data_IF_223224270252
#
_entry.id   IF_223224270252
#
_cell.length_a   1.000
_cell.length_b   1.000
_cell.length_c   1.000
_cell.angle_alpha   90.00
_cell.angle_beta   90.00
_cell.angle_gamma   90.00
#
_symmetry.space_group_name_H-M   'P 1'
#
loop_
_entity.id
_entity.type
_entity.pdbx_description
1 polymer ?
#
# COMPACT_ATOMS: atom_id res chain seq x y z
N UNK A 1 2.32 4.73 -15.94
CA UNK A 1 1.62 4.24 -14.19
C UNK A 1 0.58 5.50 -13.75
N UNK A 2 0.03 5.27 -14.47
CA UNK A 2 -1.15 6.19 -13.46
C UNK A 2 -2.29 5.23 -12.07
N UNK A 3 -1.45 5.24 -10.95
CA UNK A 3 -2.48 3.95 -10.17
C UNK A 3 -3.30 5.21 -9.53
N UNK A 4 -4.68 4.58 -10.57
CA UNK A 4 -5.50 5.04 -10.05
C UNK A 4 -6.33 5.02 -8.08
N UNK A 5 -5.56 5.73 -7.77
CA UNK A 5 -5.47 5.83 -6.20
C UNK A 5 -6.60 7.09 -6.07
N UNK A 6 -7.38 7.80 -6.61
CA UNK A 6 -7.93 9.05 -6.66
C UNK A 6 -9.25 9.38 -5.85
N UNK A 7 -9.69 8.30 -6.72
CA UNK A 7 -11.21 8.15 -6.46
C UNK A 7 -11.64 6.90 -5.13
N UNK A 8 -11.21 6.38 -4.65
CA UNK A 8 -11.49 5.17 -3.37
C UNK A 8 -11.55 6.10 -2.26
N UNK A 9 -12.51 5.18 -1.54
CA UNK A 9 -12.95 5.91 -0.19
C UNK A 9 -12.41 4.94 0.51
N UNK A 10 -12.24 6.19 2.37
CA UNK A 10 -11.27 6.27 3.07
C UNK A 10 -11.06 4.62 3.76
N UNK A 11 -12.13 3.86 3.68
CA UNK A 11 -12.45 2.42 4.22
C UNK A 11 -11.84 1.49 2.98
N UNK A 12 -11.90 1.83 1.63
CA UNK A 12 -11.06 0.75 0.33
C UNK A 12 -9.85 0.94 0.45
N UNK A 13 -9.20 2.39 0.91
CA UNK A 13 -7.93 2.95 0.77
C UNK A 13 -7.76 1.73 2.17
N UNK A 14 -7.98 1.57 2.67
CA UNK A 14 -7.56 1.03 4.65
C UNK A 14 -7.69 -0.99 3.85
N UNK A 15 -8.37 -0.81 3.72
CA UNK A 15 -8.76 -2.50 2.66
C UNK A 15 -7.71 -2.63 2.12
N UNK A 16 -7.30 -1.80 0.83
CA UNK A 16 -6.11 -2.25 -0.11
C UNK A 16 -4.65 -2.34 0.63
N UNK A 17 -4.69 -1.13 1.55
CA UNK A 17 -3.67 -1.23 2.45
C UNK A 17 -3.44 -2.40 3.00
N UNK A 18 -4.32 -3.22 3.41
CA UNK A 18 -3.96 -4.15 4.31
C UNK A 18 -3.60 -5.46 3.07
N UNK A 19 -4.56 -5.40 2.20
CA UNK A 19 -4.24 -6.38 1.00
C UNK A 19 -2.38 -6.32 0.65
N UNK A 20 -2.45 -4.89 -0.04
CA UNK A 20 -0.67 -5.16 -0.67
C UNK A 20 0.24 -5.86 0.76
N UNK A 21 0.20 -5.33 2.01
CA UNK A 21 0.85 -5.34 3.38
C UNK A 21 1.01 -6.67 3.24
N UNK A 22 -0.05 -7.92 3.03
CA UNK A 22 -0.06 -9.09 3.08
C UNK A 22 0.65 -9.85 1.60
N UNK A 23 0.42 -9.45 0.70
CA UNK A 23 1.09 -9.35 -0.69
C UNK A 23 2.52 -9.00 -0.44
N UNK A 24 3.28 -8.20 0.34
CA UNK A 24 4.44 -8.06 0.83
C UNK A 24 5.05 -8.55 1.69
N UNK A 25 4.26 -9.38 2.69
CA UNK A 25 5.05 -10.22 3.48
C UNK A 25 4.92 -11.81 2.75
N UNK A 26 3.95 -11.69 2.46
CA UNK A 26 3.97 -13.72 1.60
C UNK A 26 5.44 -13.50 0.69
N UNK A 27 5.66 -12.50 -0.45
CA UNK A 27 6.57 -12.11 -1.16
C UNK A 27 8.22 -11.89 -0.38
N UNK A 28 7.97 -11.43 0.91
CA UNK A 28 9.12 -11.35 1.86
C UNK A 28 9.39 -13.18 2.30
N UNK A 29 8.87 -13.72 2.88
CA UNK A 29 8.72 -15.38 2.92
C UNK A 29 9.54 -15.62 1.82
N UNK A 30 8.86 -15.83 0.30
CA UNK A 30 9.20 -16.47 -0.63
C UNK A 30 11.05 -15.88 -1.08
N UNK A 31 11.03 -14.63 -0.65
CA UNK A 31 12.31 -14.25 -0.54
C UNK A 31 13.51 -15.06 0.30
N UNK A 32 12.67 -15.26 1.46
CA UNK A 32 13.27 -16.01 2.50
C UNK A 32 14.16 -17.86 2.05
N UNK A 33 12.67 -18.47 1.25
CA UNK A 33 12.78 -19.80 0.45
C UNK A 33 13.15 -19.81 -0.63
N UNK A 34 14.26 -18.64 -1.46
CA UNK A 34 14.56 -18.54 -2.43
C UNK A 34 14.34 -18.85 -3.20
N UNK A 35 12.55 -18.74 -3.81
CA UNK A 35 11.84 -18.69 -4.97
C UNK A 35 10.89 -17.37 -4.91
N UNK A 36 12.50 -16.35 -5.28
CA UNK A 36 11.88 -15.20 -5.80
C UNK A 36 12.12 -15.05 -7.38
N UNK A 37 11.05 -15.27 -8.01
CA UNK A 37 11.01 -15.33 -9.53
C UNK A 37 11.14 -13.79 -9.80
N UNK A 38 10.72 -12.78 -8.97
CA UNK A 38 10.83 -11.45 -9.70
C UNK A 38 11.06 -10.41 -8.56
N UNK A 39 12.33 -9.74 -8.10
CA UNK A 39 12.99 -9.10 -7.72
C UNK A 39 12.45 -7.94 -7.13
N UNK A 40 11.96 -7.28 -8.91
CA UNK A 40 10.87 -5.75 -8.87
C UNK A 40 9.99 -5.78 -8.52
N UNK A 41 9.25 -6.65 -8.55
CA UNK A 41 7.91 -6.48 -7.69
C UNK A 41 7.99 -6.15 -5.71
N UNK A 42 8.89 -6.79 -5.07
CA UNK A 42 9.07 -6.04 -3.87
C UNK A 42 9.20 -4.34 -4.00
N UNK A 43 10.15 -4.19 -5.02
CA UNK A 43 10.06 -2.39 -4.82
C UNK A 43 8.82 -1.76 -5.38
N UNK A 44 8.44 -2.37 -6.52
CA UNK A 44 6.94 -1.54 -6.86
C UNK A 44 6.13 -1.89 -5.93
N UNK A 45 5.51 -2.90 -5.14
CA UNK A 45 5.20 -3.18 -3.85
C UNK A 45 5.01 -2.47 -2.41
N UNK A 46 7.01 -2.35 -2.55
CA UNK A 46 7.38 -0.75 -1.18
C UNK A 46 6.49 0.54 -1.42
N UNK A 47 6.50 1.14 -3.05
CA UNK A 47 6.37 2.17 -3.70
C UNK A 47 4.74 2.22 -3.61
N UNK A 48 4.38 1.33 -3.79
CA UNK A 48 2.41 1.31 -3.80
C UNK A 48 2.17 1.53 -2.34
N UNK A 49 2.43 0.76 -1.37
CA UNK A 49 2.53 0.49 -0.01
C UNK A 49 2.84 2.56 0.51
N UNK A 50 3.57 2.95 -0.25
CA UNK A 50 4.18 4.51 0.61
C UNK A 50 3.02 5.08 -0.08
N UNK A 51 3.18 5.20 -1.32
CA UNK A 51 2.23 6.24 -2.06
C UNK A 51 0.43 5.96 -1.39
N UNK A 52 0.16 4.97 -0.72
CA UNK A 52 -1.39 4.53 -0.33
C UNK A 52 -1.27 5.36 0.76
N UNK A 53 -0.51 4.87 1.50
CA UNK A 53 0.10 5.88 3.39
C UNK A 53 -0.44 7.07 3.05
N UNK A 54 0.70 8.04 2.02
CA UNK A 54 0.56 8.91 2.33
C UNK A 54 -0.85 9.57 1.57
N UNK A 55 -1.61 8.89 0.87
CA UNK A 55 -3.18 9.06 0.37
C UNK A 55 -3.72 9.23 1.53
N UNK A 56 -3.59 8.08 2.35
CA UNK A 56 -4.54 8.34 3.74
C UNK A 56 -4.22 8.80 4.86
N UNK A 57 -3.03 9.52 4.46
CA UNK A 57 -2.53 11.17 5.39
C UNK A 57 -3.03 12.09 4.84
N UNK A 58 -3.42 12.53 3.65
CA UNK A 58 -3.72 13.51 3.14
C UNK A 58 -5.03 13.54 2.84
N UNK A 59 -6.04 12.03 3.37
CA UNK A 59 -7.47 12.44 2.95
C UNK A 59 -8.10 13.36 3.90
N UNK A 60 -9.17 14.10 3.42
CA UNK A 60 -10.10 14.97 4.04
C UNK A 60 -10.40 14.38 5.25
N UNK A 61 -11.06 13.44 6.02
CA UNK A 61 -11.48 13.01 7.20
C UNK A 61 -10.35 12.40 7.95
N UNK A 62 -8.90 12.67 7.72
CA UNK A 62 -8.09 12.65 8.88
C UNK A 62 -7.47 13.72 8.84
N UNK A 63 -7.43 14.58 8.14
CA UNK A 63 -6.76 16.11 8.12
C UNK A 63 -8.01 16.73 9.35
N UNK A 64 -9.42 16.80 8.99
CA UNK A 64 -10.22 17.34 9.69
C UNK A 64 -10.22 16.62 11.53
N UNK A 65 -10.25 15.43 11.51
CA UNK A 65 -10.09 15.05 13.06
C UNK A 65 -8.72 15.57 14.01
N UNK A 66 -7.47 16.08 13.14
CA UNK A 66 -6.59 16.83 13.74
C UNK A 66 -7.03 18.05 14.08
N UNK A 67 -8.13 18.55 13.85
CA UNK A 67 -8.17 20.38 13.93
C UNK A 67 -9.02 20.64 15.30
N UNK A 68 -9.57 19.39 15.67
CA UNK A 68 -10.34 19.51 16.84
C UNK A 68 -9.83 19.16 18.40
#
# INVERSE_FOLDING_TARGET
MKNSFKDLTFQELLAKREELRKKYRDLRFDVVVGHVENPLQKRTLRRQIARLNTRIYNHAEVVGSSEE
#
